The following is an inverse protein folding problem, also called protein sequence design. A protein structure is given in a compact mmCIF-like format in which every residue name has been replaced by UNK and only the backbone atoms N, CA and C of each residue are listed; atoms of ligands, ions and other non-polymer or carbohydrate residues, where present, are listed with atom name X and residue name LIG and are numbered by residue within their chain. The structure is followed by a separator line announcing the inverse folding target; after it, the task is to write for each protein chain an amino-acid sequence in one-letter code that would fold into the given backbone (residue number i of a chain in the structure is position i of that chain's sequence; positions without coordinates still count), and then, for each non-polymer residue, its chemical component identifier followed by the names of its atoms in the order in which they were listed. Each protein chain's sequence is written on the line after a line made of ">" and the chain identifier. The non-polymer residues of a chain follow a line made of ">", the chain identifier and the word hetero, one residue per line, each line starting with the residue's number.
data_IF_374655888743
#
_entry.id   IF_374655888743
#
_cell.length_a   1.000
_cell.length_b   1.000
_cell.length_c   1.000
_cell.angle_alpha   90.00
_cell.angle_beta   90.00
_cell.angle_gamma   90.00
#
_symmetry.space_group_name_H-M   'P 1'
#
loop_
_entity.id
_entity.type
_entity.pdbx_description
1 polymer ?
#
# COMPACT_ATOMS: atom_id res chain seq x y z
N UNK A 1 7.64 -48.23 -29.42
CA UNK A 1 6.45 -48.52 -28.61
C UNK A 1 6.56 -47.36 -27.59
N UNK A 2 8.00 -46.66 -27.47
CA UNK A 2 8.26 -45.40 -26.82
C UNK A 2 7.93 -44.39 -27.45
N UNK A 3 8.20 -44.25 -28.84
CA UNK A 3 7.82 -43.23 -29.53
C UNK A 3 6.61 -43.20 -29.46
N UNK A 4 5.59 -43.77 -29.11
CA UNK A 4 3.93 -43.60 -29.52
C UNK A 4 4.03 -43.20 -27.96
N UNK A 5 4.02 -43.81 -27.32
CA UNK A 5 3.92 -43.30 -25.90
C UNK A 5 4.43 -41.57 -25.67
N UNK A 6 5.44 -41.11 -25.84
CA UNK A 6 5.83 -39.68 -26.29
C UNK A 6 5.12 -38.93 -27.03
N UNK A 7 4.43 -39.57 -28.70
CA UNK A 7 3.63 -38.42 -28.84
C UNK A 7 2.06 -38.25 -28.52
N UNK A 8 1.20 -39.47 -27.73
CA UNK A 8 0.71 -39.77 -27.06
C UNK A 8 0.61 -38.54 -25.50
N UNK A 9 1.70 -38.48 -24.72
CA UNK A 9 2.18 -37.72 -23.91
C UNK A 9 2.40 -36.05 -24.59
N UNK A 10 3.01 -35.72 -25.64
CA UNK A 10 2.85 -34.66 -26.09
C UNK A 10 1.33 -34.00 -26.53
N UNK A 11 0.67 -34.90 -27.33
CA UNK A 11 -0.87 -34.61 -27.26
C UNK A 11 -1.52 -34.54 -26.32
N UNK A 12 -1.63 -35.77 -25.41
CA UNK A 12 -2.25 -34.59 -23.68
C UNK A 12 -1.59 -33.26 -23.28
N UNK A 13 -0.24 -33.61 -23.80
CA UNK A 13 0.16 -31.85 -23.24
C UNK A 13 -0.77 -30.80 -24.15
N UNK A 14 -0.61 -31.03 -25.31
CA UNK A 14 -1.10 -29.93 -26.10
C UNK A 14 -2.93 -29.80 -26.23
N UNK A 15 -3.18 -30.91 -26.02
CA UNK A 15 -4.51 -30.51 -25.40
C UNK A 15 -5.27 -30.41 -24.22
N UNK A 16 -4.39 -30.49 -22.85
CA UNK A 16 -4.10 -29.63 -21.49
C UNK A 16 -3.19 -28.24 -22.23
N UNK A 17 -2.63 -27.67 -22.94
CA UNK A 17 -2.45 -26.25 -23.18
C UNK A 17 -3.74 -25.61 -23.74
N UNK A 18 -4.63 -26.49 -24.99
CA UNK A 18 -5.12 -26.09 -25.58
C UNK A 18 -6.99 -25.31 -24.32
N UNK A 19 -6.55 -26.22 -23.40
CA UNK A 19 -8.04 -26.11 -22.42
C UNK A 19 -7.83 -25.06 -21.20
N UNK A 20 -5.88 -25.14 -21.78
CA UNK A 20 -5.47 -23.94 -20.19
C UNK A 20 -6.30 -22.33 -20.06
N UNK A 21 -6.52 -22.10 -21.09
CA UNK A 21 -6.93 -20.56 -21.82
C UNK A 21 -8.58 -21.06 -21.22
N UNK A 22 -9.17 -22.20 -21.27
CA UNK A 22 -10.83 -22.26 -20.89
C UNK A 22 -10.87 -22.61 -19.91
N UNK A 23 -10.15 -23.00 -18.85
CA UNK A 23 -9.84 -23.13 -17.32
C UNK A 23 -10.71 -22.32 -16.98
N UNK A 24 -9.97 -20.85 -17.09
CA UNK A 24 -9.74 -19.33 -16.50
C UNK A 24 -10.57 -18.98 -17.72
N UNK A 25 -12.20 -18.85 -17.18
CA UNK A 25 -13.19 -18.26 -18.20
C UNK A 25 -13.03 -16.99 -18.57
N UNK A 26 -13.31 -15.69 -19.40
CA UNK A 26 -13.03 -14.59 -19.64
C UNK A 26 -13.49 -13.85 -18.57
N UNK A 27 -14.42 -14.12 -17.74
CA UNK A 27 -14.99 -13.39 -16.36
C UNK A 27 -13.46 -13.03 -15.08
N UNK A 28 -12.78 -14.70 -15.06
CA UNK A 28 -11.62 -14.69 -14.25
C UNK A 28 -10.49 -13.66 -14.53
N UNK A 29 -10.29 -13.66 -15.96
CA UNK A 29 -9.69 -12.97 -16.45
C UNK A 29 -9.46 -11.10 -16.39
N UNK A 30 -10.62 -10.88 -16.44
CA UNK A 30 -11.08 -9.46 -16.42
C UNK A 30 -10.62 -8.95 -14.68
N UNK A 31 -11.19 -10.13 -14.07
CA UNK A 31 -11.16 -10.17 -12.35
C UNK A 31 -9.39 -9.48 -11.67
N UNK A 32 -8.58 -10.59 -12.40
CA UNK A 32 -7.31 -10.86 -12.48
C UNK A 32 -6.85 -9.45 -12.90
N UNK A 33 -7.44 -8.69 -14.24
CA UNK A 33 -6.89 -7.11 -15.01
C UNK A 33 -6.93 -6.40 -13.69
N UNK A 34 -8.45 -6.01 -13.08
CA UNK A 34 -8.96 -5.09 -12.10
C UNK A 34 -8.25 -5.41 -10.96
N UNK A 35 -7.86 -6.83 -10.53
CA UNK A 35 -6.58 -6.28 -9.25
C UNK A 35 -5.48 -6.40 -9.79
N UNK A 36 -5.03 -6.09 -10.56
CA UNK A 36 -3.83 -5.65 -11.38
C UNK A 36 -3.39 -4.43 -11.38
N UNK A 37 -4.83 -3.57 -12.19
CA UNK A 37 -4.77 -2.13 -11.91
C UNK A 37 -5.05 -1.83 -10.80
N UNK A 38 -5.66 -2.35 -9.52
CA UNK A 38 -5.95 -1.89 -7.98
C UNK A 38 -4.42 -1.85 -7.52
N UNK A 39 -3.61 -2.64 -7.77
CA UNK A 39 -2.12 -2.41 -7.31
C UNK A 39 -1.63 -2.10 -8.06
N UNK A 40 -1.15 -1.39 -9.09
CA UNK A 40 -0.85 -0.56 -9.70
C UNK A 40 -1.09 1.04 -9.05
N UNK A 41 -2.31 1.15 -8.73
CA UNK A 41 -3.06 2.62 -8.35
C UNK A 41 -2.37 2.11 -6.87
N UNK A 42 -2.28 1.29 -6.21
CA UNK A 42 -1.79 1.17 -4.85
C UNK A 42 -0.26 1.80 -4.73
N UNK A 43 0.66 1.42 -5.99
CA UNK A 43 2.07 1.37 -5.85
C UNK A 43 2.10 3.01 -6.76
N UNK A 44 1.36 3.71 -7.22
CA UNK A 44 1.57 5.01 -7.80
C UNK A 44 0.65 6.21 -6.65
N UNK A 45 -0.37 5.62 -5.44
CA UNK A 45 -0.49 5.94 -4.45
C UNK A 45 0.16 6.41 -3.45
N UNK A 46 1.28 5.31 -3.35
CA UNK A 46 2.87 5.05 -2.16
C UNK A 46 3.88 6.22 -3.29
N UNK A 47 4.17 6.42 -4.15
CA UNK A 47 5.22 6.88 -5.22
C UNK A 47 4.73 8.88 -5.10
N UNK A 48 3.27 9.11 -5.41
CA UNK A 48 2.89 10.52 -5.16
C UNK A 48 2.87 10.35 -3.37
N UNK A 49 3.36 9.98 -2.77
CA UNK A 49 2.92 10.36 -1.32
C UNK A 49 4.55 10.62 -0.86
N UNK A 50 5.48 9.75 -1.68
CA UNK A 50 7.00 9.94 -1.42
C UNK A 50 7.23 11.33 -2.25
N UNK A 51 6.88 11.91 -3.23
CA UNK A 51 7.06 12.79 -4.13
C UNK A 51 6.87 14.12 -3.55
N UNK A 52 5.66 14.17 -2.91
CA UNK A 52 5.25 14.79 -1.90
C UNK A 52 5.83 15.77 -0.78
N UNK A 53 6.78 14.88 -0.28
CA UNK A 53 7.73 14.85 0.91
C UNK A 53 8.78 15.09 0.05
N UNK A 54 9.74 15.23 -1.08
CA UNK A 54 11.04 15.87 -1.43
C UNK A 54 10.91 17.32 -1.50
N UNK A 55 9.95 18.10 -1.92
CA UNK A 55 9.69 19.48 -2.10
C UNK A 55 10.27 20.56 -0.49
N UNK A 56 10.24 19.31 0.59
CA UNK A 56 10.78 19.46 1.77
C UNK A 56 11.72 19.55 2.43
N UNK A 57 12.76 21.12 1.82
CA UNK A 57 13.67 21.60 2.25
C UNK A 57 14.19 21.49 3.54
N UNK A 58 13.54 20.93 5.05
CA UNK A 58 13.38 21.02 6.14
C UNK A 58 13.06 19.84 6.99
N UNK A 59 14.22 18.79 6.12
CA UNK A 59 14.29 17.36 6.96
C UNK A 59 15.87 17.87 8.30
N UNK A 60 16.38 18.99 7.29
CA UNK A 60 17.37 19.41 8.58
C UNK A 60 16.90 19.97 10.30
N UNK A 61 15.66 20.94 9.83
CA UNK A 61 15.37 21.35 10.94
C UNK A 61 14.87 20.12 12.08
N UNK A 62 14.47 19.25 11.48
CA UNK A 62 13.28 17.98 12.45
C UNK A 62 14.76 17.30 13.00
N UNK A 63 15.69 17.39 12.76
CA UNK A 63 16.82 17.25 13.36
C UNK A 63 17.35 17.58 14.71
N UNK A 64 17.31 19.15 14.64
CA UNK A 64 17.29 19.82 15.93
C UNK A 64 15.90 20.15 16.46
N UNK A 65 14.72 19.77 16.38
CA UNK A 65 13.61 20.15 17.16
C UNK A 65 13.65 18.73 17.62
N UNK A 66 13.94 17.38 17.76
CA UNK A 66 13.70 16.78 18.83
C UNK A 66 15.03 16.21 19.48
N UNK A 67 16.07 17.20 19.34
CA UNK A 67 17.34 16.61 20.08
C UNK A 67 16.89 16.72 21.58
N UNK A 68 16.87 16.01 22.46
CA UNK A 68 16.27 16.12 23.86
C UNK A 68 17.53 17.25 23.98
N UNK A 69 17.64 18.76 24.63
CA UNK A 69 18.25 19.65 24.92
C UNK A 69 18.39 18.79 26.15
N UNK A 70 20.06 18.39 25.84
CA UNK A 70 20.86 17.20 27.14
C UNK A 70 21.10 18.09 28.39
N UNK A 71 20.37 18.32 29.29
CA UNK A 71 21.03 18.68 30.45
C UNK A 71 22.31 19.36 30.95
N UNK A 72 22.06 21.05 30.50
CA UNK A 72 23.56 21.79 31.05
C UNK A 72 22.29 22.07 32.15
N UNK A 73 22.55 21.59 33.72
CA UNK A 73 22.13 22.31 34.77
C UNK A 73 23.60 23.00 35.07
N UNK A 74 23.34 23.92 35.38
CA UNK A 74 24.17 24.98 36.06
C UNK A 74 23.19 26.34 36.06
N UNK A 75 23.07 26.52 37.16
CA UNK A 75 23.00 27.96 38.23
C UNK A 75 22.41 29.17 37.90
N UNK A 76 21.28 29.52 38.43
CA UNK A 76 21.87 30.67 38.98
C UNK A 76 21.60 31.96 38.27
N UNK A 77 20.25 32.75 38.86
CA UNK A 77 19.98 34.22 38.51
C UNK A 77 19.95 34.99 37.66
N UNK A 78 18.72 35.22 36.78
CA UNK A 78 18.64 35.93 35.87
C UNK A 78 17.00 36.29 35.89
N UNK A 79 16.36 37.09 37.05
CA UNK A 79 14.86 37.02 37.33
C UNK A 79 14.53 39.02 36.46
N UNK A 80 15.44 38.78 35.34
CA UNK A 80 15.84 40.17 34.20
C UNK A 80 15.52 39.22 33.42
N UNK A 81 15.32 38.30 32.50
CA UNK A 81 15.15 37.68 31.33
C UNK A 81 13.93 37.63 31.18
N UNK A 82 13.58 39.00 30.37
CA UNK A 82 12.32 39.46 30.09
C UNK A 82 11.26 38.84 30.00
N UNK A 83 10.25 39.17 29.98
CA UNK A 83 8.58 38.92 29.64
C UNK A 83 8.94 38.40 28.04
N UNK A 84 9.58 39.62 27.40
CA UNK A 84 9.69 39.21 25.95
C UNK A 84 10.11 38.47 25.47
N UNK A 85 11.46 37.78 26.28
CA UNK A 85 12.22 36.72 25.73
C UNK A 85 11.12 35.56 26.52
N UNK A 86 10.13 35.32 27.32
CA UNK A 86 9.16 34.84 27.16
C UNK A 86 8.19 33.95 26.05
N UNK A 87 7.85 35.85 25.94
CA UNK A 87 6.76 35.66 24.51
C UNK A 87 7.53 35.23 23.33
N UNK A 88 8.99 35.81 23.08
CA UNK A 88 9.07 35.19 21.54
C UNK A 88 9.47 33.64 21.98
N UNK A 89 9.96 32.76 22.98
CA UNK A 89 10.18 31.86 22.78
C UNK A 89 8.48 30.87 22.89
N UNK A 90 7.55 31.78 23.36
CA UNK A 90 6.10 31.38 23.27
C UNK A 90 5.92 31.26 21.91
N UNK A 91 6.03 32.15 20.81
CA UNK A 91 5.80 32.17 19.69
C UNK A 91 6.47 31.52 18.61
N UNK A 92 7.86 31.24 18.99
CA UNK A 92 8.42 30.09 18.60
C UNK A 92 8.09 28.42 18.62
N UNK A 93 7.72 28.25 20.30
CA UNK A 93 7.30 27.21 20.64
C UNK A 93 5.89 26.75 19.67
N UNK A 94 4.74 27.85 19.27
CA UNK A 94 3.85 27.78 18.68
C UNK A 94 3.74 27.54 17.16
N UNK A 95 4.95 28.06 16.43
CA UNK A 95 5.56 28.14 15.18
C UNK A 95 5.81 26.81 14.73
N UNK A 96 6.83 26.31 16.33
CA UNK A 96 7.27 24.39 15.69
C UNK A 96 5.92 23.79 15.55
N UNK A 97 5.18 24.12 16.58
CA UNK A 97 3.57 23.10 16.72
C UNK A 97 2.69 23.39 15.77
N UNK A 98 2.56 24.60 14.59
CA UNK A 98 2.23 24.84 13.53
C UNK A 98 2.59 23.70 12.14
N UNK A 99 4.02 24.28 12.23
CA UNK A 99 4.87 23.00 11.21
C UNK A 99 4.90 21.64 11.52
N UNK A 100 5.20 21.34 12.49
CA UNK A 100 4.60 20.02 12.74
C UNK A 100 2.79 19.50 12.50
N UNK A 101 2.17 19.76 13.06
CA UNK A 101 0.76 19.97 12.49
C UNK A 101 0.44 19.81 11.07
N UNK A 102 1.10 20.86 10.46
CA UNK A 102 1.16 20.25 8.71
C UNK A 102 1.75 20.03 8.26
N UNK A 103 2.55 19.04 9.11
CA UNK A 103 3.56 17.67 8.37
C UNK A 103 2.38 16.73 8.81
N UNK A 104 2.55 16.21 9.62
CA UNK A 104 1.01 15.20 10.12
C UNK A 104 -0.35 15.32 9.79
N UNK A 105 -0.88 16.56 8.71
CA UNK A 105 -1.60 16.46 8.60
C UNK A 105 -1.84 15.66 6.83
N UNK A 106 -0.64 16.41 6.81
CA UNK A 106 0.24 15.90 4.91
C UNK A 106 0.42 14.07 5.54
N UNK A 107 0.94 14.18 6.35
CA UNK A 107 0.73 12.31 6.61
C UNK A 107 -0.72 11.57 6.95
N UNK A 108 -1.41 11.88 7.88
CA UNK A 108 -2.44 11.57 7.92
C UNK A 108 -3.60 11.40 6.30
N UNK A 109 -3.86 12.40 5.64
CA UNK A 109 -4.23 12.69 4.54
C UNK A 109 -3.26 10.90 3.43
N UNK A 110 -2.10 11.20 3.08
CA UNK A 110 -1.86 9.86 2.90
C UNK A 110 -1.66 8.65 3.35
N UNK A 111 -2.07 8.31 4.50
CA UNK A 111 -2.19 6.84 5.41
C UNK A 111 -3.69 6.85 4.95
N UNK A 112 -4.66 8.17 4.72
CA UNK A 112 -5.99 7.62 4.57
C UNK A 112 -6.32 7.76 3.10
N UNK A 113 -5.18 7.66 2.33
CA UNK A 113 -5.47 7.48 0.71
C UNK A 113 -4.85 6.07 0.61
N UNK A 114 -3.86 5.82 1.67
CA UNK A 114 -3.28 4.08 1.30
C UNK A 114 -4.16 3.55 1.71
N UNK A 115 -4.97 3.76 2.59
CA UNK A 115 -6.19 2.72 3.33
C UNK A 115 -6.84 2.41 2.24
N UNK A 116 -7.86 3.91 1.82
CA UNK A 116 -8.61 3.38 1.03
C UNK A 116 -8.27 2.59 -0.63
N UNK A 117 -7.01 2.84 -0.39
CA UNK A 117 -6.50 2.10 -2.00
C UNK A 117 -6.24 0.88 -1.76
N UNK A 118 -6.00 0.03 -0.56
CA UNK A 118 -5.56 -1.20 0.22
C UNK A 118 -7.04 -1.97 0.06
N UNK A 119 -7.98 -0.98 0.74
CA UNK A 119 -9.74 -1.57 0.14
C UNK A 119 -9.98 -2.14 -0.86
N UNK A 120 -9.67 -1.03 -1.89
CA UNK A 120 -9.70 -1.23 -3.34
C UNK A 120 -9.25 -2.77 -3.97
N UNK A 121 -7.88 -2.95 -3.20
CA UNK A 121 -7.42 -4.17 -3.94
C UNK A 121 -7.63 -5.36 -2.77
N UNK A 122 -8.17 -5.39 -1.39
CA UNK A 122 -8.84 -6.19 -1.02
C UNK A 122 -10.10 -6.62 -1.73
N UNK A 123 -10.92 -5.73 -2.19
CA UNK A 123 -11.90 -6.12 -2.81
C UNK A 123 -11.75 -6.57 -4.31
N UNK A 124 -10.91 -5.94 -4.92
CA UNK A 124 -10.51 -6.89 -6.44
C UNK A 124 -9.91 -8.50 -6.37
N UNK A 125 -9.31 -8.45 -5.44
CA UNK A 125 -9.04 -9.68 -4.59
C UNK A 125 -10.28 -11.07 -4.17
N UNK A 126 -10.92 -10.63 -3.60
CA UNK A 126 -12.14 -11.03 -3.32
C UNK A 126 -12.94 -11.33 -4.54
N UNK A 127 -13.30 -10.27 -5.41
CA UNK A 127 -13.25 -11.18 -6.99
C UNK A 127 -12.99 -12.16 -7.65
N UNK A 128 -11.41 -12.08 -7.63
CA UNK A 128 -10.50 -13.29 -8.08
C UNK A 128 -10.95 -14.42 -7.41
N UNK A 129 -11.07 -14.65 -6.21
CA UNK A 129 -11.48 -15.89 -5.17
C UNK A 129 -12.65 -16.06 -5.71
N UNK A 130 -13.89 -15.14 -5.60
CA UNK A 130 -15.28 -15.64 -6.08
C UNK A 130 -15.00 -16.29 -7.58
N UNK A 131 -14.22 -15.52 -8.35
CA UNK A 131 -14.52 -16.30 -9.83
C UNK A 131 -13.56 -17.96 -10.18
N UNK A 132 -12.58 -17.99 -9.39
CA UNK A 132 -11.43 -18.97 -9.24
C UNK A 132 -12.67 -19.99 -8.11
N UNK A 133 -13.76 -20.00 -6.93
CA UNK A 133 -14.11 -20.83 -6.11
C UNK A 133 -15.61 -21.05 -7.39
N UNK A 134 -15.92 -20.47 -8.44
CA UNK A 134 -16.85 -21.01 -9.31
C UNK A 134 -16.56 -21.58 -9.93
N UNK A 135 -15.18 -21.55 -10.81
CA UNK A 135 -14.66 -22.31 -11.68
C UNK A 135 -14.46 -23.80 -10.97
N UNK A 136 -14.06 -23.92 -9.44
CA UNK A 136 -13.50 -25.44 -9.69
C UNK A 136 -15.54 -25.75 -8.95
N UNK A 137 -15.94 -25.06 -7.98
CA UNK A 137 -17.40 -25.43 -7.95
C UNK A 137 -18.10 -26.43 -9.13
N UNK A 138 -18.24 -25.39 -9.71
CA UNK A 138 -18.83 -26.11 -11.26
C UNK A 138 -18.36 -27.16 -12.02
N UNK A 139 -16.79 -27.51 -11.55
CA UNK A 139 -16.54 -28.82 -12.17
C UNK A 139 -16.75 -29.88 -10.98
N UNK A 140 -17.19 -29.85 -9.52
CA UNK A 140 -17.52 -30.40 -8.85
C UNK A 140 -19.43 -31.37 -8.91
N UNK A 141 -19.64 -30.67 -9.58
CA UNK A 141 -21.26 -30.52 -10.01
C UNK A 141 -21.77 -31.50 -10.91
N UNK A 142 -20.60 -31.25 -12.09
CA UNK A 142 -20.76 -31.69 -13.27
C UNK A 142 -20.32 -33.46 -12.87
N UNK A 143 -19.31 -33.69 -11.69
CA UNK A 143 -19.02 -35.28 -11.54
C UNK A 143 -20.08 -35.91 -10.39
N UNK A 144 -20.70 -35.73 -10.05
CA UNK A 144 -21.72 -36.04 -8.88
C UNK A 144 -23.24 -36.30 -9.45
N UNK A 145 -23.57 -35.86 -11.01
CA UNK A 145 -25.34 -36.43 -11.31
C UNK A 145 -25.25 -37.40 -12.17
N UNK A 146 -24.23 -38.01 -12.35
CA UNK A 146 -24.06 -39.20 -12.91
C UNK A 146 -23.82 -40.30 -12.52
N UNK A 147 -24.99 -41.02 -11.50
CA UNK A 147 -24.83 -42.02 -10.78
C UNK A 147 -26.33 -42.70 -10.97
#
# INVERSE_FOLDING_TARGET
>A
AHEKMWHEMQQKLEEVSLSGDHVFGSTHSKSLANLRTAQVELAQAWMRSEEDDLDNKHTVFGRQAFAPAASGGAGASSSVATVQEQDEDLLLAGERRRANDAHFARVAMSVADVTRQLENVARAMAGVELESRGIWAASSDSDGSSL
#
